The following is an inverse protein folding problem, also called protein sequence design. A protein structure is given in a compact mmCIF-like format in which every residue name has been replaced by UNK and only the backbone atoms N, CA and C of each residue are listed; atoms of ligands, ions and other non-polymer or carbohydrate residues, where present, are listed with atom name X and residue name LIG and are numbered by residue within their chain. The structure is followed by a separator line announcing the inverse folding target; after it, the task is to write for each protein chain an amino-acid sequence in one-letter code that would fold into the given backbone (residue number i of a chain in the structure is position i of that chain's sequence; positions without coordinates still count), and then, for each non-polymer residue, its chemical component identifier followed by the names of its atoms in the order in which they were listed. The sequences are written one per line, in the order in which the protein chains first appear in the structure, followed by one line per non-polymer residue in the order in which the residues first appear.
data_IF_391416458803
#
_entry.id   IF_391416458803
#
_cell.length_a   1.000
_cell.length_b   1.000
_cell.length_c   1.000
_cell.angle_alpha   90.00
_cell.angle_beta   90.00
_cell.angle_gamma   90.00
#
_symmetry.space_group_name_H-M   'P 1'
#
loop_
_entity.id
_entity.type
_entity.pdbx_description
1 polymer ?
#
# COMPACT_ATOMS: atom_id res chain seq x y z
N UNK A 1 -6.65 18.73 -2.06
CA UNK A 1 -5.47 18.18 -1.18
C UNK A 1 -5.46 16.67 -1.79
N UNK A 2 -4.30 16.12 -1.80
CA UNK A 2 -4.39 15.06 -2.40
C UNK A 2 -3.97 14.21 -1.55
N UNK A 3 -4.78 13.29 -1.08
CA UNK A 3 -4.76 12.20 0.06
C UNK A 3 -3.44 10.71 -0.16
N UNK A 4 -2.95 10.82 0.60
CA UNK A 4 -1.57 9.56 0.45
C UNK A 4 -1.73 8.71 1.47
N UNK A 5 -2.70 7.38 1.46
CA UNK A 5 -2.26 6.68 -0.05
C UNK A 5 -4.06 6.97 -0.64
N UNK A 6 -3.29 7.31 -1.55
CA UNK A 6 -5.10 7.79 -2.50
C UNK A 6 -5.60 6.35 -3.18
N UNK A 7 -6.63 6.70 -3.10
CA UNK A 7 -7.81 5.39 -3.92
C UNK A 7 -7.28 5.34 -5.06
N UNK A 8 -6.47 4.20 -5.87
CA UNK A 8 -6.70 3.81 -7.33
C UNK A 8 -7.61 3.08 -7.92
N UNK A 9 -8.46 2.13 -7.31
CA UNK A 9 -9.56 1.73 -7.39
C UNK A 9 -10.63 1.13 -6.20
N UNK A 10 -12.00 1.83 -6.30
CA UNK A 10 -12.20 1.93 -5.17
C UNK A 10 -13.01 0.57 -5.03
N UNK A 11 -13.37 0.44 -3.98
CA UNK A 11 -14.25 -0.87 -3.09
C UNK A 11 -15.25 -0.77 -3.29
N UNK A 12 -15.72 -1.99 -5.29
CA UNK A 12 -16.50 -2.33 -5.61
C UNK A 12 -17.83 -3.01 -4.62
N UNK A 13 -18.92 -2.30 -4.09
CA UNK A 13 -20.46 -3.15 -3.65
C UNK A 13 -20.21 -4.64 -3.82
N UNK A 14 -19.61 -5.00 -4.98
CA UNK A 14 -19.92 -5.96 -5.39
C UNK A 14 -18.60 -7.31 -4.94
N UNK A 15 -17.98 -6.21 -4.64
CA UNK A 15 -16.64 -7.38 -4.25
C UNK A 15 -16.37 -7.53 -2.59
N UNK A 16 -17.23 -7.10 -2.01
CA UNK A 16 -17.74 -7.02 -0.36
C UNK A 16 -17.21 -8.26 0.85
N UNK A 17 -16.18 -8.88 0.19
CA UNK A 17 -15.14 -9.79 0.23
C UNK A 17 -13.95 -9.72 0.32
N UNK A 18 -13.32 -8.83 -0.59
CA UNK A 18 -12.03 -8.92 -1.48
C UNK A 18 -11.22 -8.58 -0.34
N UNK A 19 -9.77 -8.72 0.10
CA UNK A 19 -8.84 -8.40 0.98
C UNK A 19 -8.19 -6.98 0.34
N UNK A 20 -8.19 -6.24 0.71
CA UNK A 20 -7.37 -4.98 0.07
C UNK A 20 -6.20 -4.57 0.12
N UNK A 21 -5.80 -4.08 -0.80
CA UNK A 21 -4.11 -3.97 -1.48
C UNK A 21 -3.70 -2.77 -1.54
N UNK A 22 -2.53 -2.53 -0.62
CA UNK A 22 -1.81 -1.05 -1.34
C UNK A 22 -0.63 -1.08 -2.19
N UNK A 23 -0.25 -0.38 -3.16
CA UNK A 23 0.57 -0.78 -4.05
C UNK A 23 1.62 0.23 -3.68
N UNK A 24 2.68 0.46 -3.97
CA UNK A 24 4.12 1.26 -3.11
C UNK A 24 4.67 2.13 -4.73
N UNK A 25 4.94 3.01 -5.19
CA UNK A 25 5.49 3.71 -6.41
C UNK A 25 6.97 2.90 -6.75
N UNK A 26 7.05 3.11 -7.90
CA UNK A 26 8.86 2.33 -7.81
C UNK A 26 9.59 3.68 -7.79
N UNK A 27 10.73 3.29 -8.48
CA UNK A 27 11.75 4.52 -8.52
C UNK A 27 11.33 5.76 -9.18
N UNK A 28 10.21 5.69 -10.26
CA UNK A 28 9.83 6.90 -10.51
C UNK A 28 8.86 7.87 -9.85
N UNK A 29 8.70 7.34 -8.81
CA UNK A 29 7.54 8.10 -7.10
C UNK A 29 6.29 7.84 -7.36
N UNK A 30 5.86 7.79 -8.91
CA UNK A 30 4.35 7.79 -9.20
C UNK A 30 3.66 6.60 -8.85
N UNK A 31 2.36 6.66 -8.86
CA UNK A 31 1.57 5.11 -8.72
C UNK A 31 0.68 5.74 -10.00
N UNK A 32 0.90 5.83 -10.72
CA UNK A 32 0.56 6.18 -12.29
C UNK A 32 0.36 4.98 -13.29
N UNK A 33 1.61 3.80 -13.14
CA UNK A 33 1.00 3.03 -13.86
C UNK A 33 0.40 1.91 -12.94
N UNK A 34 -0.55 1.94 -11.73
CA UNK A 34 -1.21 1.36 -11.10
C UNK A 34 -2.59 2.01 -11.74
N UNK A 35 -2.81 3.20 -11.78
CA UNK A 35 -4.20 3.84 -12.87
C UNK A 35 -4.20 2.65 -14.35
N UNK A 36 -3.19 1.94 -14.70
CA UNK A 36 -3.43 1.67 -16.34
C UNK A 36 -3.63 0.69 -15.87
N UNK A 37 -3.86 -0.17 -15.14
CA UNK A 37 -4.39 -2.05 -14.95
C UNK A 37 -5.96 -1.61 -14.81
N UNK A 38 -6.31 -2.84 -15.80
CA UNK A 38 -7.62 -3.09 -15.55
C UNK A 38 -8.28 -3.63 -13.68
N UNK A 39 -9.57 -3.56 -13.37
CA UNK A 39 -10.13 -3.59 -12.48
C UNK A 39 -9.54 -5.35 -12.05
N UNK A 40 -8.43 -4.94 -10.79
CA UNK A 40 -8.78 -5.81 -9.59
C UNK A 40 -9.60 -6.58 -8.86
N UNK A 41 -10.64 -6.11 -8.98
CA UNK A 41 -11.65 -6.71 -8.53
C UNK A 41 -11.52 -6.47 -7.06
N UNK A 42 -11.15 -5.34 -6.40
CA UNK A 42 -10.67 -5.50 -4.80
C UNK A 42 -10.25 -4.01 -4.76
N UNK A 43 -10.34 -3.40 -3.60
CA UNK A 43 -10.40 -2.18 -3.10
C UNK A 43 -8.69 -2.09 -3.14
N UNK A 44 -8.38 -0.67 -3.68
CA UNK A 44 -6.78 -0.74 -4.36
C UNK A 44 -6.09 1.12 -3.97
N UNK A 45 -5.01 0.45 -3.18
CA UNK A 45 -4.62 1.93 -2.61
C UNK A 45 -3.49 2.17 -3.19
N UNK A 46 -2.83 3.41 -3.68
CA UNK A 46 -1.64 3.60 -3.85
C UNK A 46 -1.16 4.36 -3.17
N UNK A 47 0.42 4.54 -3.06
CA UNK A 47 0.98 5.23 -2.12
C UNK A 47 2.24 5.68 -3.12
N UNK A 48 2.31 7.36 -3.74
CA UNK A 48 2.97 7.57 -4.16
C UNK A 48 4.57 8.72 -3.31
N UNK A 49 5.14 8.90 -4.11
CA UNK A 49 6.41 9.52 -3.30
C UNK A 49 5.95 10.57 -2.56
N UNK A 50 6.09 11.31 -1.64
CA UNK A 50 5.43 12.49 -0.80
C UNK A 50 6.39 13.66 -1.74
N UNK A 51 8.12 13.54 -1.90
CA UNK A 51 8.81 14.31 -2.60
C UNK A 51 8.74 14.40 -4.36
N UNK A 52 7.97 13.43 -4.61
CA UNK A 52 7.41 13.52 -6.11
C UNK A 52 7.41 14.82 -6.47
N UNK A 53 6.33 15.83 -6.18
CA UNK A 53 6.36 17.38 -6.32
C UNK A 53 7.19 18.24 -6.27
N UNK A 54 8.14 17.80 -5.31
CA UNK A 54 9.11 19.00 -4.77
C UNK A 54 10.03 19.03 -5.68
N UNK A 55 10.69 17.47 -6.04
CA UNK A 55 11.95 17.23 -6.45
C UNK A 55 12.80 16.85 -5.79
N UNK A 56 12.84 17.29 -4.71
CA UNK A 56 13.65 16.95 -3.67
C UNK A 56 13.90 15.29 -3.27
N UNK A 57 15.12 14.99 -2.95
CA UNK A 57 15.32 13.72 -2.52
C UNK A 57 14.59 13.27 -1.23
N UNK A 58 14.52 12.06 -1.28
CA UNK A 58 13.68 11.80 0.65
C UNK A 58 15.10 11.92 1.33
N UNK A 59 14.63 12.33 2.35
CA UNK A 59 15.24 12.24 3.63
C UNK A 59 15.09 10.77 4.37
N UNK A 60 16.32 10.53 4.07
CA UNK A 60 16.69 8.98 4.64
C UNK A 60 16.98 7.97 3.64
N UNK A 61 16.76 6.97 4.81
CA UNK A 61 17.57 5.54 4.04
C UNK A 61 15.82 4.76 3.50
N UNK A 62 15.72 3.59 2.15
CA UNK A 62 14.63 2.91 2.35
C UNK A 62 13.83 2.46 3.43
N UNK A 63 14.38 2.11 4.39
CA UNK A 63 13.91 2.01 5.68
C UNK A 63 13.38 3.24 6.41
N UNK A 64 13.40 3.86 6.34
CA UNK A 64 12.32 5.53 6.88
C UNK A 64 11.84 5.47 5.76
N UNK A 65 11.80 5.51 4.27
CA UNK A 65 10.41 5.63 3.84
C UNK A 65 9.45 4.57 3.87
N UNK A 66 9.86 3.40 4.24
CA UNK A 66 9.16 2.05 4.49
C UNK A 66 8.09 2.38 5.60
N UNK A 67 8.99 3.48 6.72
CA UNK A 67 8.47 3.43 8.23
C UNK A 67 7.26 4.53 8.09
N UNK A 68 7.95 5.32 7.33
CA UNK A 68 6.49 6.86 6.74
C UNK A 68 5.62 6.27 6.37
N UNK A 69 5.82 5.21 5.11
CA UNK A 69 4.30 4.76 4.24
C UNK A 69 3.58 3.46 5.50
N UNK A 70 4.42 2.94 6.41
CA UNK A 70 3.65 1.57 7.60
C UNK A 70 2.61 2.41 8.11
N UNK A 71 3.32 3.88 8.64
CA UNK A 71 2.34 4.79 9.51
C UNK A 71 1.18 5.05 8.82
N UNK A 72 1.48 5.14 7.65
CA UNK A 72 -0.06 6.01 6.41
C UNK A 72 -0.59 4.38 6.16
N UNK A 73 -0.64 3.49 6.02
CA UNK A 73 -0.66 2.02 6.00
C UNK A 73 -1.47 2.04 7.62
N UNK A 74 -0.92 2.14 8.77
CA UNK A 74 -1.98 2.12 9.87
C UNK A 74 -3.17 2.64 10.02
N UNK A 75 -2.99 4.28 9.54
CA UNK A 75 -4.03 5.20 10.19
C UNK A 75 -4.81 4.93 9.03
N UNK A 76 -4.66 4.65 7.66
CA UNK A 76 -5.64 4.08 6.54
C UNK A 76 -6.77 3.04 6.99
N UNK A 77 -5.78 1.99 7.52
CA UNK A 77 -6.82 0.86 7.90
C UNK A 77 -7.75 1.55 9.32
N UNK A 78 -7.26 2.33 9.89
CA UNK A 78 -8.07 2.65 11.28
C UNK A 78 -9.57 3.75 10.90
N UNK A 79 -9.17 4.07 9.43
CA UNK A 79 -10.52 5.14 8.67
C UNK A 79 -12.10 4.17 8.96
N UNK A 80 -12.73 5.09 9.19
CA UNK A 80 -14.05 4.17 9.60
C UNK A 80 -14.93 3.21 8.34
N UNK A 81 -14.31 3.67 7.36
CA UNK A 81 -15.16 3.54 5.72
C UNK A 81 -13.76 2.61 4.84
N UNK A 82 -12.70 2.39 6.01
CA UNK A 82 -11.99 1.29 5.03
C UNK A 82 -12.74 -0.02 5.38
N UNK A 83 -12.36 -0.85 4.35
CA UNK A 83 -13.18 -2.18 4.01
C UNK A 83 -12.60 -3.46 4.57
N UNK A 84 -12.12 -2.99 6.06
CA UNK A 84 -11.16 -4.00 6.86
C UNK A 84 -12.21 -6.13 6.71
N UNK A 85 -11.20 -6.10 6.14
CA UNK A 85 -11.34 -7.72 6.61
C UNK A 85 -10.48 -8.13 7.24
N UNK A 86 -10.98 -8.96 8.05
CA UNK A 86 -10.38 -9.94 9.62
C UNK A 86 -10.16 -11.08 9.45
N UNK A 87 -9.28 -11.72 10.28
CA UNK A 87 -8.76 -13.28 9.81
C UNK A 87 -9.38 -13.99 11.35
N UNK A 88 -9.38 -14.92 11.91
CA UNK A 88 -10.07 -15.88 12.81
C UNK A 88 -9.62 -14.75 14.52
N UNK A 89 -8.20 -14.08 14.02
CA UNK A 89 -7.59 -14.18 15.54
C UNK A 89 -7.86 -12.48 15.18
N UNK A 90 -8.63 -12.08 14.74
CA UNK A 90 -9.39 -10.50 14.59
C UNK A 90 -8.28 -9.65 14.31
N UNK A 91 -6.92 -10.02 13.31
CA UNK A 91 -6.07 -8.75 12.68
C UNK A 91 -6.80 -8.58 11.57
N UNK A 92 -5.94 -7.53 10.73
CA UNK A 92 -7.01 -6.65 9.94
C UNK A 92 -5.82 -7.13 8.37
N UNK A 93 -6.49 -7.92 7.64
CA UNK A 93 -5.55 -8.64 6.53
C UNK A 93 -5.53 -7.28 5.35
N UNK A 94 -4.16 -7.24 4.96
CA UNK A 94 -3.94 -6.40 3.61
C UNK A 94 -3.30 -7.30 2.91
N UNK A 95 -2.92 -7.00 1.69
CA UNK A 95 -2.09 -7.11 0.58
C UNK A 95 -1.12 -5.91 0.54
N UNK A 96 0.17 -6.23 0.28
CA UNK A 96 1.14 -5.65 -0.02
C UNK A 96 1.77 -5.63 -1.51
N UNK A 97 2.61 -4.84 -2.15
CA UNK A 97 2.75 -5.01 -3.76
C UNK A 97 3.65 -3.93 -4.55
N UNK A 98 4.16 -4.04 -5.37
CA UNK A 98 4.83 -2.59 -5.95
C UNK A 98 5.98 -3.68 -7.40
N UNK A 99 5.61 -2.38 -8.24
CA UNK A 99 6.72 -2.60 -9.31
C UNK A 99 8.06 -1.80 -8.95
N UNK A 100 9.07 -2.91 -8.92
CA UNK A 100 10.42 -3.03 -8.98
C UNK A 100 10.82 -2.43 -7.71
N UNK A 101 11.02 -1.16 -7.26
CA UNK A 101 11.26 -0.65 -5.44
C UNK A 101 10.18 -0.78 -5.21
N UNK A 102 9.15 -0.57 -5.65
CA UNK A 102 7.76 -0.77 -4.77
C UNK A 102 7.93 -2.00 -4.24
N UNK A 103 8.14 -3.14 -4.96
CA UNK A 103 8.28 -4.71 -4.42
C UNK A 103 9.20 -4.58 -2.83
N UNK A 104 10.31 -4.04 -2.89
CA UNK A 104 11.38 -3.96 -1.92
C UNK A 104 10.75 -3.15 -1.04
N UNK A 105 10.14 -2.07 -0.72
CA UNK A 105 9.22 -1.31 0.30
C UNK A 105 8.42 -1.98 0.60
N UNK A 106 7.54 -2.88 0.03
CA UNK A 106 6.49 -3.54 0.44
C UNK A 106 7.11 -4.62 1.48
N UNK A 107 8.07 -5.19 0.75
CA UNK A 107 8.91 -6.44 1.65
C UNK A 107 9.16 -6.00 3.50
N UNK A 108 9.82 -4.65 3.26
CA UNK A 108 10.28 -4.35 4.56
C UNK A 108 9.29 -3.40 5.44
N UNK A 109 8.08 -3.17 4.41
CA UNK A 109 6.69 -2.55 5.54
C UNK A 109 6.31 -3.83 5.93
N UNK A 110 6.23 -4.84 5.21
CA UNK A 110 5.86 -6.29 5.76
C UNK A 110 6.47 -6.74 7.27
N UNK A 111 7.59 -6.26 7.16
CA UNK A 111 8.51 -6.37 8.11
C UNK A 111 8.15 -5.62 9.11
N UNK A 112 7.98 -4.47 9.34
CA UNK A 112 7.77 -3.27 10.36
C UNK A 112 6.18 -3.64 10.53
N UNK A 113 5.32 -4.07 9.98
CA UNK A 113 3.88 -4.86 10.68
C UNK A 113 3.58 -6.02 11.38
N UNK A 114 4.88 -7.06 11.31
CA UNK A 114 4.70 -8.50 12.04
C UNK A 114 3.88 -8.63 13.52
N UNK A 115 4.25 -7.34 14.21
CA UNK A 115 4.08 -6.91 15.72
C UNK A 115 2.80 -6.15 15.86
N UNK A 116 1.83 -5.82 14.50
CA UNK A 116 1.12 -5.13 14.47
C UNK A 116 -0.15 -6.26 15.12
N UNK A 117 -1.20 -5.41 14.45
CA UNK A 117 -3.08 -6.12 14.45
C UNK A 117 -3.13 -5.81 12.75
N UNK A 118 -2.19 -5.59 11.65
CA UNK A 118 -1.91 -5.72 9.92
C UNK A 118 -1.27 -7.28 10.22
N UNK A 119 -2.31 -8.14 9.46
CA UNK A 119 -2.11 -9.17 9.04
C UNK A 119 -1.68 -9.16 7.09
N UNK A 120 -0.51 -8.82 6.72
CA UNK A 120 0.08 -8.93 5.65
C UNK A 120 -0.01 -10.49 5.12
N UNK A 121 -1.18 -10.78 4.29
CA UNK A 121 -0.94 -12.06 3.59
C UNK A 121 -0.14 -12.66 2.25
N UNK A 122 0.05 -11.35 1.82
CA UNK A 122 0.74 -11.49 0.47
C UNK A 122 1.12 -10.05 -0.09
N UNK A 123 2.48 -10.86 -0.69
CA UNK A 123 3.20 -9.62 -1.42
C UNK A 123 3.27 -9.77 -2.81
N UNK A 124 2.59 -8.61 -3.97
CA UNK A 124 2.90 -8.87 -5.44
C UNK A 124 4.34 -8.11 -5.21
N UNK A 125 5.65 -8.95 -5.83
CA UNK A 125 6.49 -8.29 -6.61
C UNK A 125 6.14 -8.38 -8.25
N UNK A 126 6.37 -6.73 -8.83
CA UNK A 126 6.43 -6.96 -10.28
C UNK A 126 7.56 -6.90 -10.63
N UNK A 127 8.36 -7.61 -11.67
CA UNK A 127 9.36 -7.06 -12.24
C UNK A 127 10.43 -6.52 -11.02
N UNK A 128 10.78 -6.75 -9.72
CA UNK A 128 11.64 -6.83 -8.70
C UNK A 128 12.44 -7.73 -8.49
N UNK A 129 13.87 -7.38 -8.96
CA UNK A 129 15.19 -7.65 -8.58
C UNK A 129 15.98 -7.47 -6.91
#
# INVERSE_FOLDING_TARGET
MDTNPEIVQPADWQTGEAVPVFLIHDGGGTTFSYHCLEPLRRPVYGIYNPKFHSGEPFDGSLSDMARLYTGWIKETVEKPDFPRRRNAAGKIRLLLGGWSMGGHLSLEIAKQLEDSNIDVIGILMVDTI
#
